data_IF_060439935432
#
_entry.id   IF_060439935432
#
_cell.length_a   1.000
_cell.length_b   1.000
_cell.length_c   1.000
_cell.angle_alpha   90.00
_cell.angle_beta   90.00
_cell.angle_gamma   90.00
#
_symmetry.space_group_name_H-M   'P 1'
#
loop_
_entity.id
_entity.type
_entity.pdbx_description
1 polymer ?
#
# COMPACT_ATOMS: atom_id res chain seq x y z
N UNK A 1 -1.96 12.58 20.24
CA UNK A 1 -0.31 11.76 19.51
C UNK A 1 -0.63 12.26 18.31
N UNK A 2 0.54 12.52 17.95
CA UNK A 2 0.81 13.01 16.80
C UNK A 2 1.90 12.12 15.79
N UNK A 3 1.90 12.57 14.96
CA UNK A 3 2.85 11.56 13.98
C UNK A 3 4.70 11.64 14.35
N UNK A 4 4.58 12.75 14.75
CA UNK A 4 5.94 13.19 15.34
C UNK A 4 6.50 12.45 16.55
N UNK A 5 5.30 12.10 17.43
CA UNK A 5 5.28 11.41 18.62
C UNK A 5 5.55 9.89 18.79
N UNK A 6 5.60 9.28 17.81
CA UNK A 6 5.30 7.74 17.30
C UNK A 6 6.70 7.52 16.23
N UNK A 7 8.08 8.68 16.30
CA UNK A 7 9.03 8.37 15.63
C UNK A 7 8.31 7.85 13.97
N UNK A 8 7.54 7.90 13.60
CA UNK A 8 6.80 7.99 12.32
C UNK A 8 7.60 8.39 11.05
N UNK A 9 8.54 7.46 10.57
CA UNK A 9 9.65 7.80 9.57
C UNK A 9 9.60 8.14 8.02
N UNK A 10 8.41 7.39 7.93
CA UNK A 10 7.62 7.68 5.76
C UNK A 10 6.71 8.37 5.79
N UNK A 11 7.31 9.07 4.67
CA UNK A 11 6.32 10.32 4.28
C UNK A 11 4.87 10.40 4.10
N UNK A 12 3.99 11.53 4.74
CA UNK A 12 2.98 11.35 5.23
C UNK A 12 2.17 12.79 3.90
N UNK A 13 1.32 12.27 3.81
CA UNK A 13 1.05 13.45 2.58
C UNK A 13 -0.65 13.31 3.74
N UNK A 14 -1.13 14.78 3.55
CA UNK A 14 -2.38 15.27 4.10
C UNK A 14 -3.16 16.02 2.87
N UNK A 15 -4.09 15.27 2.90
CA UNK A 15 -4.76 16.15 1.79
C UNK A 15 -6.02 16.83 2.46
N UNK A 16 -5.48 17.90 2.62
CA UNK A 16 -6.55 19.39 3.08
C UNK A 16 -7.72 19.57 2.10
N UNK A 17 -7.84 19.50 1.15
CA UNK A 17 -8.81 19.59 0.35
C UNK A 17 -9.91 18.58 0.37
N UNK A 18 -9.20 17.14 0.41
CA UNK A 18 -9.98 15.93 -0.08
C UNK A 18 -10.06 16.13 -1.33
N UNK A 19 -8.95 16.31 -2.05
CA UNK A 19 -8.73 16.40 -3.45
C UNK A 19 -8.45 14.44 -4.12
N UNK A 20 -7.99 14.35 -3.68
CA UNK A 20 -7.21 13.07 -3.80
C UNK A 20 -9.02 11.96 -3.43
N UNK A 21 -9.64 11.63 -2.79
CA UNK A 21 -10.96 11.48 -2.13
C UNK A 21 -11.74 11.23 -3.19
N UNK A 22 -11.92 13.08 -3.41
CA UNK A 22 -12.52 13.25 -4.40
C UNK A 22 -12.78 12.73 -5.86
N UNK A 23 -11.72 12.52 -6.14
CA UNK A 23 -11.22 11.52 -7.60
C UNK A 23 -11.62 10.62 -7.44
N UNK A 24 -11.45 9.56 -6.32
CA UNK A 24 -11.53 8.40 -6.28
C UNK A 24 -12.68 7.52 -5.58
N UNK A 25 -13.28 8.66 -4.82
CA UNK A 25 -14.57 8.17 -4.34
C UNK A 25 -14.38 6.86 -3.45
N UNK A 26 -13.50 6.83 -2.67
CA UNK A 26 -13.18 5.76 -1.97
C UNK A 26 -14.28 5.19 -1.01
N UNK A 27 -14.31 3.56 -0.85
CA UNK A 27 -15.66 3.04 0.28
C UNK A 27 -15.45 3.97 1.44
N UNK A 28 -16.57 4.10 2.46
CA UNK A 28 -16.71 4.65 3.65
C UNK A 28 -15.91 3.59 4.55
N UNK A 29 -16.22 2.20 4.45
CA UNK A 29 -15.69 1.70 4.97
C UNK A 29 -14.08 1.19 5.40
N UNK A 30 -13.31 1.44 6.15
CA UNK A 30 -11.75 1.75 6.40
C UNK A 30 -11.32 0.72 6.02
N UNK A 31 -12.06 -0.65 5.83
CA UNK A 31 -11.04 -2.05 5.60
C UNK A 31 -11.12 -1.78 4.19
N UNK A 32 -11.40 -1.31 3.59
CA UNK A 32 -11.00 -0.72 2.20
C UNK A 32 -10.29 0.35 1.54
N UNK A 33 -9.57 1.05 2.57
CA UNK A 33 -8.93 2.16 2.02
C UNK A 33 -6.99 2.14 2.28
N UNK A 34 -7.12 0.46 1.42
CA UNK A 34 -5.87 0.14 2.01
C UNK A 34 -4.92 -0.72 0.43
N UNK A 35 -4.40 -0.13 0.56
CA UNK A 35 -3.91 -0.78 -1.56
C UNK A 35 -2.46 -1.09 -1.32
N UNK A 36 -2.44 -2.44 -2.15
CA UNK A 36 -1.11 -2.61 -2.28
C UNK A 36 -0.49 -2.09 -3.87
N UNK A 37 0.26 -1.54 -4.12
CA UNK A 37 0.87 -1.15 -5.74
C UNK A 37 2.03 -1.89 -6.24
N UNK A 38 1.88 -1.97 -7.36
CA UNK A 38 3.11 -2.43 -8.18
C UNK A 38 3.75 -1.56 -8.56
N UNK A 39 5.08 -1.92 -8.94
CA UNK A 39 5.81 -1.18 -9.35
C UNK A 39 5.75 0.34 -10.31
N UNK A 40 4.92 0.26 -11.23
CA UNK A 40 3.78 0.62 -12.38
C UNK A 40 2.67 1.65 -11.92
N UNK A 41 3.09 1.80 -10.27
CA UNK A 41 1.27 2.27 -9.56
C UNK A 41 0.43 2.03 -9.70
N UNK A 42 0.25 0.50 -10.19
CA UNK A 42 -1.25 -0.20 -10.17
C UNK A 42 -1.49 -0.53 -9.17
N UNK A 43 -2.54 -0.22 -8.58
CA UNK A 43 -3.38 -1.43 -7.77
C UNK A 43 -3.45 -2.88 -7.92
N UNK A 44 -2.85 -3.41 -6.78
CA UNK A 44 -3.09 -5.16 -7.13
C UNK A 44 -3.67 -5.96 -6.02
N UNK A 45 -3.71 -5.15 -4.91
CA UNK A 45 -4.88 -5.95 -3.82
C UNK A 45 -5.21 -4.50 -3.41
N UNK A 46 -6.39 -4.32 -2.70
CA UNK A 46 -7.17 -3.54 -2.35
C UNK A 46 -7.37 -4.35 -0.71
N UNK A 47 -7.52 -3.71 1.00
CA UNK A 47 -8.05 -4.39 1.98
C UNK A 47 -6.85 -4.18 2.61
N UNK A 48 -7.08 -4.06 4.23
CA UNK A 48 -6.49 -3.57 5.26
C UNK A 48 -6.20 -4.98 5.91
N UNK A 49 -4.64 -5.04 5.87
CA UNK A 49 -4.08 -6.22 6.38
C UNK A 49 -3.97 -6.23 7.58
N UNK A 50 -4.01 -5.29 8.39
CA UNK A 50 -3.97 -5.48 9.75
C UNK A 50 -5.57 -6.32 10.59
N UNK A 51 -6.58 -6.17 9.85
CA UNK A 51 -8.04 -7.02 9.99
C UNK A 51 -8.26 -7.84 9.38
N UNK A 52 -7.38 -8.60 8.13
CA UNK A 52 -7.84 -9.31 7.55
C UNK A 52 -6.62 -10.47 7.27
N UNK A 53 -7.02 -11.48 7.52
CA UNK A 53 -5.61 -12.97 7.93
C UNK A 53 -5.39 -13.08 6.58
N UNK A 54 -6.55 -13.48 5.56
CA UNK A 54 -6.35 -13.47 4.48
C UNK A 54 -5.45 -12.35 3.32
N UNK A 55 -6.80 -11.29 3.53
CA UNK A 55 -5.30 -10.08 3.06
C UNK A 55 -3.89 -9.90 3.28
N UNK A 56 -3.98 -10.27 4.74
CA UNK A 56 -2.06 -10.02 4.81
C UNK A 56 -1.45 -11.33 4.80
N UNK A 57 -2.01 -12.67 4.09
CA UNK A 57 -1.21 -13.64 3.43
C UNK A 57 -1.21 -13.39 2.17
N UNK A 58 -2.12 -12.71 1.04
CA UNK A 58 -2.26 -12.28 0.01
C UNK A 58 -0.90 -11.32 -0.29
N UNK A 59 -0.56 -10.45 0.68
CA UNK A 59 0.15 -9.07 0.94
C UNK A 59 1.62 -9.70 0.75
N UNK A 60 1.84 -10.92 1.75
CA UNK A 60 3.13 -11.45 2.31
C UNK A 60 3.52 -12.35 0.69
N UNK A 61 2.33 -12.90 0.20
CA UNK A 61 2.90 -13.48 -0.83
C UNK A 61 3.43 -12.62 -1.99
N UNK A 62 2.50 -11.50 -2.53
CA UNK A 62 3.30 -10.63 -3.52
C UNK A 62 5.19 -9.71 -2.80
N UNK A 63 4.87 -9.61 -1.76
CA UNK A 63 6.23 -9.52 -1.07
C UNK A 63 7.07 -10.09 -1.37
N UNK A 64 7.10 -11.91 -1.23
CA UNK A 64 7.98 -12.52 -1.22
C UNK A 64 8.51 -12.90 -2.37
N UNK A 65 7.59 -12.72 -3.58
CA UNK A 65 7.55 -12.84 -5.34
C UNK A 65 8.77 -11.95 -5.42
N UNK A 66 8.52 -10.38 -5.22
CA UNK A 66 9.37 -9.70 -5.32
C UNK A 66 10.99 -9.98 -4.84
N UNK A 67 10.88 -10.19 -3.59
CA UNK A 67 12.41 -10.21 -3.67
C UNK A 67 12.87 -12.14 -3.76
N UNK A 68 12.19 -12.76 -4.87
CA UNK A 68 12.58 -13.48 -5.58
C UNK A 68 13.10 -13.43 -6.58
N UNK A 69 12.98 -12.05 -7.59
CA UNK A 69 13.22 -11.89 -8.42
C UNK A 69 14.71 -12.47 -8.91
N UNK A 70 15.39 -13.28 -10.25
CA UNK A 70 16.52 -13.46 -10.31
C UNK A 70 16.59 -11.84 -10.49
N UNK A 71 18.31 -11.59 -10.12
CA UNK A 71 19.40 -10.43 -10.43
C UNK A 71 19.27 -10.83 -12.06
N UNK A 72 18.09 -9.85 -12.53
CA UNK A 72 18.37 -9.40 -14.08
C UNK A 72 20.13 -9.17 -14.36
N UNK A 73 20.62 -10.47 -15.24
CA UNK A 73 21.98 -10.60 -15.32
C UNK A 73 22.07 -9.28 -16.76
N UNK A 74 23.01 -8.23 -16.70
CA UNK A 74 23.00 -7.24 -17.24
C UNK A 74 23.26 -7.48 -19.18
N UNK A 75 22.62 -7.14 -19.86
CA UNK A 75 22.71 -7.55 -21.16
C UNK A 75 23.96 -6.99 -21.95
N UNK A 76 24.82 -7.38 -22.04
CA UNK A 76 26.48 -7.40 -22.36
C UNK A 76 26.16 -5.49 -22.88
#
# INVERSE_FOLDING_TARGET
>A
MTLQSEDFIYPVCIDLKDTFNKLNKFPLNDKFRTFLLDNTNKVILVGNPMHHPRIKEMYMGQLRDCNNKPEVEGDE
#
